data_IF_249211473029
#
_entry.id   IF_249211473029
#
_cell.length_a   1.000
_cell.length_b   1.000
_cell.length_c   1.000
_cell.angle_alpha   90.00
_cell.angle_beta   90.00
_cell.angle_gamma   90.00
#
_symmetry.space_group_name_H-M   'P 1'
#
loop_
_entity.id
_entity.type
_entity.pdbx_description
1 polymer ?
#
# COMPACT_ATOMS: atom_id res chain seq x y z
N UNK A 1 -25.13 -29.58 3.11
CA UNK A 1 -24.52 -28.94 2.73
C UNK A 1 -24.14 -27.72 3.62
N UNK A 2 -22.73 -27.46 4.03
CA UNK A 2 -22.75 -26.72 5.46
C UNK A 2 -22.43 -25.08 5.20
N UNK A 3 -22.80 -23.81 5.37
CA UNK A 3 -22.11 -22.92 4.93
C UNK A 3 -21.50 -22.21 3.79
N UNK A 4 -19.91 -22.97 4.24
CA UNK A 4 -18.89 -23.07 3.42
C UNK A 4 -19.17 -23.43 1.65
N UNK A 5 -19.96 -24.17 1.25
CA UNK A 5 -20.25 -24.91 0.46
C UNK A 5 -21.12 -24.21 -0.49
N UNK A 6 -22.64 -23.86 0.36
CA UNK A 6 -22.89 -23.01 -0.33
C UNK A 6 -22.67 -21.39 -0.95
N UNK A 7 -21.74 -20.51 0.13
CA UNK A 7 -21.10 -19.58 -0.48
C UNK A 7 -19.86 -19.77 -1.44
N UNK A 8 -18.93 -21.05 -1.75
CA UNK A 8 -18.24 -21.40 -2.75
C UNK A 8 -19.11 -21.66 -3.94
N UNK A 9 -20.14 -22.34 -4.05
CA UNK A 9 -20.79 -22.57 -4.90
C UNK A 9 -21.82 -20.69 -5.44
N UNK A 10 -22.07 -19.94 -4.39
CA UNK A 10 -22.57 -18.64 -5.19
C UNK A 10 -21.02 -18.07 -5.53
N UNK A 11 -20.31 -18.76 -5.21
CA UNK A 11 -18.80 -17.87 -5.83
C UNK A 11 -18.46 -18.19 -7.27
N UNK A 12 -18.73 -19.60 -7.55
CA UNK A 12 -18.36 -20.20 -8.73
C UNK A 12 -19.60 -19.84 -10.01
N UNK A 13 -21.06 -19.57 -9.86
CA UNK A 13 -22.34 -19.23 -10.46
C UNK A 13 -21.90 -17.97 -10.63
N UNK A 14 -20.89 -16.72 -9.93
CA UNK A 14 -21.12 -15.42 -10.37
C UNK A 14 -19.57 -15.28 -10.94
N UNK A 15 -19.01 -15.90 -10.73
CA UNK A 15 -17.59 -15.77 -11.97
C UNK A 15 -17.96 -16.51 -13.53
N UNK A 16 -19.13 -17.86 -13.73
CA UNK A 16 -19.36 -18.24 -14.70
C UNK A 16 -20.53 -17.47 -15.36
N UNK A 17 -21.60 -16.56 -14.62
CA UNK A 17 -22.09 -15.40 -15.27
C UNK A 17 -21.35 -14.28 -15.62
N UNK A 18 -20.49 -13.99 -14.95
CA UNK A 18 -19.39 -12.98 -15.64
C UNK A 18 -19.01 -13.64 -17.09
N UNK A 19 -18.08 -14.47 -17.10
CA UNK A 19 -17.50 -15.12 -17.98
C UNK A 19 -18.68 -14.99 -19.36
N UNK A 20 -20.05 -15.37 -19.06
CA UNK A 20 -21.06 -15.44 -20.20
C UNK A 20 -21.32 -14.31 -20.61
N UNK A 21 -21.27 -13.02 -20.01
CA UNK A 21 -21.84 -12.07 -20.14
C UNK A 21 -19.99 -10.98 -20.88
N UNK A 22 -18.77 -11.76 -20.57
CA UNK A 22 -17.51 -11.29 -21.29
C UNK A 22 -17.52 -11.96 -22.51
N UNK A 23 -18.01 -13.20 -22.15
CA UNK A 23 -18.05 -13.54 -23.90
C UNK A 23 -18.61 -13.27 -25.20
N UNK A 24 -20.43 -12.78 -24.11
CA UNK A 24 -21.18 -12.26 -25.00
C UNK A 24 -21.46 -10.76 -25.78
N UNK A 25 -20.35 -10.27 -24.54
CA UNK A 25 -20.52 -9.01 -25.13
C UNK A 25 -19.47 -8.62 -26.06
N UNK A 26 -19.97 -8.03 -26.79
CA UNK A 26 -19.01 -7.32 -28.50
C UNK A 26 -17.98 -6.44 -28.20
N UNK A 27 -17.34 -6.26 -29.41
CA UNK A 27 -16.10 -5.29 -29.21
C UNK A 27 -16.23 -4.15 -28.20
N UNK A 28 -15.16 -3.71 -27.01
CA UNK A 28 -15.03 -2.48 -26.45
C UNK A 28 -16.08 -1.29 -27.17
N UNK A 29 -16.92 -0.78 -26.25
CA UNK A 29 -17.11 0.69 -27.09
C UNK A 29 -16.24 1.50 -26.83
N UNK A 30 -16.41 2.56 -27.68
CA UNK A 30 -15.35 4.12 -27.93
C UNK A 30 -15.59 4.66 -26.35
N UNK A 31 -14.25 4.81 -26.33
CA UNK A 31 -14.05 6.08 -24.59
C UNK A 31 -13.09 4.76 -23.72
N UNK A 32 -13.18 5.70 -22.64
CA UNK A 32 -12.12 4.84 -21.54
C UNK A 32 -13.12 4.29 -20.33
N UNK A 33 -12.75 3.10 -20.62
CA UNK A 33 -13.63 1.90 -19.99
C UNK A 33 -12.78 1.12 -18.89
N UNK A 34 -12.84 1.07 -17.73
CA UNK A 34 -11.75 0.53 -16.71
C UNK A 34 -12.09 -0.56 -16.40
N UNK A 35 -11.50 -1.77 -15.79
CA UNK A 35 -11.97 -2.80 -15.47
C UNK A 35 -10.71 -3.36 -14.59
N UNK A 36 -11.09 -3.39 -13.18
CA UNK A 36 -10.00 -3.82 -12.13
C UNK A 36 -10.16 -4.76 -11.76
N UNK A 37 -10.54 -6.36 -12.70
CA UNK A 37 -9.89 -7.90 -12.65
C UNK A 37 -11.24 -8.01 -12.16
N UNK A 38 -12.21 -7.76 -11.12
CA UNK A 38 -13.06 -8.07 -10.16
C UNK A 38 -14.54 -7.29 -9.95
N UNK A 39 -15.50 -8.04 -9.83
CA UNK A 39 -16.85 -7.63 -10.23
C UNK A 39 -17.11 -6.32 -9.05
N UNK A 40 -17.10 -6.45 -8.17
CA UNK A 40 -17.27 -5.47 -7.82
C UNK A 40 -15.99 -4.69 -6.62
N UNK A 41 -15.87 -3.64 -6.61
CA UNK A 41 -14.80 -3.01 -5.55
C UNK A 41 -15.58 -2.55 -4.68
N UNK A 42 -14.67 -2.69 -3.51
CA UNK A 42 -15.01 -2.13 -2.20
C UNK A 42 -15.25 -0.77 -2.27
N UNK A 43 -16.81 -0.21 -1.67
CA UNK A 43 -17.11 0.83 -1.57
C UNK A 43 -16.51 1.87 -0.80
N UNK A 44 -16.45 3.29 -0.75
CA UNK A 44 -15.54 4.18 -0.30
C UNK A 44 -16.15 4.17 1.20
N UNK A 45 -15.36 4.21 2.04
CA UNK A 45 -16.13 3.93 3.65
C UNK A 45 -15.45 2.17 3.87
N UNK A 46 -15.69 1.60 3.49
CA UNK A 46 -15.57 0.32 3.72
C UNK A 46 -13.92 -0.03 3.97
N UNK A 47 -13.28 -1.30 5.05
CA UNK A 47 -12.17 -1.23 5.39
C UNK A 47 -11.39 -2.34 4.71
N UNK A 48 -10.51 -1.53 4.07
CA UNK A 48 -9.31 -2.24 2.73
C UNK A 48 -8.19 -1.93 3.01
N UNK A 49 -7.16 -3.19 2.69
CA UNK A 49 -6.15 -3.11 2.56
C UNK A 49 -5.55 -2.51 1.36
N UNK A 50 -4.12 -1.56 1.91
CA UNK A 50 -3.64 -1.38 0.96
C UNK A 50 -3.75 -1.08 -0.40
N UNK A 51 -3.55 -2.52 -1.75
CA UNK A 51 -3.40 -2.89 -2.61
C UNK A 51 -5.08 -2.26 -3.04
N UNK A 52 -5.61 -2.73 -2.61
CA UNK A 52 -7.61 -2.45 -2.49
C UNK A 52 -7.92 -0.99 -2.18
N UNK A 53 -7.30 -0.04 -1.60
CA UNK A 53 -7.69 0.84 -1.31
C UNK A 53 -7.10 2.46 -2.77
N UNK A 54 -6.64 1.84 -3.30
CA UNK A 54 -6.05 2.40 -4.64
C UNK A 54 -6.99 2.04 -5.61
N UNK A 55 -7.61 0.84 -5.59
CA UNK A 55 -8.78 0.68 -6.86
C UNK A 55 -9.61 1.27 -6.05
N UNK A 56 -10.00 1.56 -5.06
CA UNK A 56 -11.24 2.59 -4.80
C UNK A 56 -11.02 3.65 -4.98
N UNK A 57 -10.07 4.80 -4.54
CA UNK A 57 -10.21 5.86 -5.59
C UNK A 57 -9.79 5.76 -7.11
N UNK A 58 -9.28 5.15 -8.01
CA UNK A 58 -9.45 5.02 -8.82
C UNK A 58 -10.85 4.80 -9.37
N UNK A 59 -11.89 3.70 -8.51
CA UNK A 59 -13.16 3.52 -9.90
C UNK A 59 -13.82 4.87 -8.56
N UNK A 60 -13.40 5.46 -8.15
CA UNK A 60 -14.27 6.78 -7.81
C UNK A 60 -14.32 7.40 -9.01
N UNK A 61 -13.24 8.02 -9.46
CA UNK A 61 -12.77 8.85 -11.09
C UNK A 61 -13.28 8.12 -12.56
N UNK A 62 -12.71 6.31 -12.52
CA UNK A 62 -13.64 5.59 -13.37
C UNK A 62 -14.33 4.29 -12.97
N UNK A 63 -15.42 4.47 -12.69
CA UNK A 63 -16.18 3.78 -12.39
C UNK A 63 -15.78 1.98 -12.95
N UNK A 64 -15.71 0.94 -12.66
CA UNK A 64 -15.64 -0.38 -12.89
C UNK A 64 -16.59 -0.49 -13.94
N UNK A 65 -15.79 -1.52 -14.90
CA UNK A 65 -16.67 -1.64 -15.84
C UNK A 65 -16.16 -3.15 -16.07
N UNK A 66 -16.83 -4.23 -15.69
CA UNK A 66 -16.35 -5.59 -15.82
C UNK A 66 -16.83 -6.39 -17.23
N UNK A 67 -17.85 -5.66 -17.83
CA UNK A 67 -18.61 -6.40 -19.36
C UNK A 67 -17.84 -5.87 -20.57
N UNK A 68 -17.86 -4.44 -20.50
CA UNK A 68 -17.91 -3.73 -21.24
C UNK A 68 -16.47 -2.66 -21.46
N UNK A 69 -15.46 -3.07 -20.98
CA UNK A 69 -14.17 -2.63 -20.96
C UNK A 69 -13.49 -2.47 -21.96
N UNK A 70 -12.21 -1.28 -21.88
CA UNK A 70 -11.70 -0.78 -22.88
C UNK A 70 -10.11 -0.99 -22.72
N UNK A 71 -9.83 -0.98 -21.24
CA UNK A 71 -8.62 -0.93 -20.48
C UNK A 71 -9.03 -1.61 -19.14
N UNK A 72 -7.78 -2.93 -19.26
CA UNK A 72 -7.91 -3.91 -18.10
C UNK A 72 -6.65 -3.18 -17.17
N UNK A 73 -6.75 -2.46 -15.69
CA UNK A 73 -6.33 -2.43 -14.71
C UNK A 73 -6.18 -2.96 -13.56
N UNK A 74 -4.97 -4.02 -12.84
CA UNK A 74 -4.47 -4.65 -12.32
C UNK A 74 -3.57 -4.35 -10.93
N UNK A 75 -3.71 -3.88 -10.10
CA UNK A 75 -3.07 -4.40 -8.61
C UNK A 75 -2.40 -5.65 -8.02
N UNK A 76 -1.30 -5.81 -8.25
CA UNK A 76 -0.68 -7.74 -7.95
C UNK A 76 -0.81 -7.90 -6.55
N UNK A 77 -1.32 -6.87 -5.50
CA UNK A 77 -1.29 -7.47 -4.26
C UNK A 77 -3.02 -8.16 -4.61
N UNK A 78 -3.81 -7.60 -5.11
CA UNK A 78 -5.50 -7.60 -5.66
C UNK A 78 -5.46 -8.57 -6.99
N UNK A 79 -4.63 -9.56 -7.24
CA UNK A 79 -5.21 -10.67 -8.58
C UNK A 79 -6.32 -11.20 -8.36
N UNK A 80 -7.05 -11.25 -9.39
CA UNK A 80 -8.42 -12.12 -10.00
C UNK A 80 -7.79 -13.33 -9.70
N UNK A 81 -8.28 -14.53 -9.49
CA UNK A 81 -8.24 -15.93 -9.26
C UNK A 81 -8.05 -16.36 -10.66
N UNK A 82 -9.26 -15.89 -11.92
CA UNK A 82 -9.02 -15.99 -13.07
C UNK A 82 -7.96 -15.47 -14.17
N UNK A 83 -7.15 -15.02 -13.67
CA UNK A 83 -6.13 -14.02 -14.49
C UNK A 83 -5.64 -14.20 -15.85
N UNK A 84 -5.26 -15.57 -16.01
CA UNK A 84 -5.09 -16.31 -17.07
C UNK A 84 -5.76 -16.03 -18.51
N UNK A 85 -7.23 -16.01 -18.48
CA UNK A 85 -8.40 -16.28 -19.18
C UNK A 85 -8.67 -14.67 -19.11
N UNK A 86 -8.85 -13.66 -18.29
CA UNK A 86 -8.68 -12.56 -18.20
C UNK A 86 -8.10 -11.70 -18.86
N UNK A 87 -6.34 -12.10 -18.99
CA UNK A 87 -5.46 -11.75 -19.78
C UNK A 87 -5.79 -11.63 -21.17
N UNK A 88 -5.84 -13.01 -21.81
CA UNK A 88 -6.05 -13.83 -22.98
C UNK A 88 -7.72 -12.78 -23.46
N UNK A 89 -8.82 -12.43 -22.88
CA UNK A 89 -10.09 -11.43 -22.93
C UNK A 89 -9.54 -10.49 -23.33
N UNK A 90 -8.67 -9.40 -22.56
CA UNK A 90 -8.11 -8.41 -22.76
C UNK A 90 -7.29 -8.20 -24.11
N UNK A 91 -6.57 -8.94 -24.56
CA UNK A 91 -5.62 -9.15 -25.60
C UNK A 91 -6.72 -9.39 -26.69
N UNK A 92 -7.88 -10.27 -26.86
CA UNK A 92 -8.88 -10.65 -27.76
C UNK A 92 -9.61 -9.11 -27.95
N UNK A 93 -9.77 -8.39 -27.11
CA UNK A 93 -10.67 -7.08 -26.92
C UNK A 93 -9.41 -6.19 -27.55
N UNK A 94 -8.17 -5.66 -27.53
CA UNK A 94 -7.18 -5.22 -28.13
C UNK A 94 -7.32 -3.73 -26.94
N UNK A 95 -7.89 -4.38 -25.50
CA UNK A 95 -7.63 -3.70 -24.58
C UNK A 95 -6.23 -3.58 -24.02
N UNK A 96 -5.64 -2.28 -23.81
CA UNK A 96 -4.71 -2.34 -22.69
C UNK A 96 -4.36 -2.81 -21.21
N UNK A 97 -3.54 -3.44 -21.06
CA UNK A 97 -3.04 -3.96 -19.69
C UNK A 97 -2.54 -3.14 -19.24
N UNK A 98 -2.93 -2.51 -17.89
CA UNK A 98 -2.18 -1.69 -16.83
C UNK A 98 -1.93 -2.00 -15.62
N UNK A 99 -0.73 -2.24 -14.75
CA UNK A 99 -0.13 -2.63 -13.63
C UNK A 99 0.22 -1.93 -13.19
N UNK A 100 -0.65 -1.96 -11.64
CA UNK A 100 -0.12 -1.57 -10.55
C UNK A 100 1.24 -2.71 -9.37
N UNK A 101 2.32 -2.33 -9.72
CA UNK A 101 3.23 -3.47 -8.98
C UNK A 101 3.02 -3.21 -7.56
N UNK A 102 2.68 -3.63 -6.84
CA UNK A 102 2.70 -3.10 -5.39
C UNK A 102 3.65 -3.94 -4.71
N UNK A 103 4.48 -4.95 -5.22
CA UNK A 103 5.28 -5.84 -4.40
C UNK A 103 5.84 -7.00 -4.99
N UNK A 104 6.68 -7.95 -4.47
CA UNK A 104 7.31 -9.30 -4.60
C UNK A 104 7.32 -10.06 -3.40
N UNK A 105 6.71 -11.57 -3.72
CA UNK A 105 7.37 -12.64 -2.76
C UNK A 105 9.14 -12.34 -2.90
N UNK A 106 9.47 -12.79 -1.61
CA UNK A 106 10.88 -12.77 -1.72
C UNK A 106 11.45 -14.18 -0.33
N UNK A 107 12.66 -14.76 -0.29
CA UNK A 107 12.45 -15.39 0.43
C UNK A 107 12.34 -15.38 2.04
N UNK A 108 12.77 -14.06 2.21
CA UNK A 108 13.01 -13.25 3.66
C UNK A 108 11.38 -13.85 4.51
N UNK A 109 10.77 -13.27 3.86
CA UNK A 109 9.23 -13.33 4.28
C UNK A 109 8.68 -14.88 3.72
N UNK A 110 8.56 -15.28 2.58
CA UNK A 110 7.83 -16.23 2.09
C UNK A 110 8.05 -17.71 2.07
N UNK A 111 9.46 -17.51 2.21
CA UNK A 111 10.60 -18.77 2.39
C UNK A 111 9.99 -20.01 1.05
N UNK A 112 10.05 -21.34 1.41
CA UNK A 112 9.59 -21.63 -0.37
C UNK A 112 8.63 -21.39 -0.99
N UNK A 113 8.03 -20.75 -0.64
CA UNK A 113 6.62 -20.18 -1.44
C UNK A 113 6.82 -19.34 -2.35
N UNK A 114 7.76 -18.25 -1.97
CA UNK A 114 8.39 -17.34 -2.92
C UNK A 114 8.13 -17.62 -4.57
N UNK A 115 8.17 -18.64 -5.24
CA UNK A 115 8.13 -18.67 -6.54
C UNK A 115 7.05 -19.33 -7.06
N UNK A 116 5.75 -19.61 -6.33
CA UNK A 116 4.73 -19.79 -6.34
C UNK A 116 3.83 -18.67 -6.30
N UNK A 117 4.05 -17.69 -5.41
CA UNK A 117 3.58 -16.83 -5.07
C UNK A 117 3.67 -15.63 -6.61
N UNK A 118 4.88 -15.57 -7.05
CA UNK A 118 5.05 -14.95 -8.03
C UNK A 118 4.44 -15.25 -9.37
N UNK A 119 4.56 -16.68 -9.06
CA UNK A 119 3.85 -16.94 -11.04
C UNK A 119 2.95 -16.04 -11.34
N UNK A 120 1.77 -15.53 -10.37
CA UNK A 120 0.72 -14.94 -11.10
C UNK A 120 1.46 -13.56 -11.24
N UNK A 121 2.29 -13.11 -10.15
CA UNK A 121 2.63 -11.93 -10.27
C UNK A 121 3.45 -11.25 -11.84
N UNK A 122 4.19 -12.64 -11.94
CA UNK A 122 5.06 -12.57 -13.82
C UNK A 122 4.06 -12.17 -14.17
N UNK A 123 2.83 -13.69 -14.51
CA UNK A 123 1.93 -13.28 -15.66
C UNK A 123 1.56 -11.96 -16.12
N UNK A 124 0.98 -11.41 -14.65
CA UNK A 124 0.43 -9.99 -15.04
C UNK A 124 1.33 -8.92 -15.60
N UNK A 125 2.32 -8.73 -14.73
CA UNK A 125 3.41 -7.78 -15.14
C UNK A 125 3.88 -7.83 -16.72
N UNK A 126 4.38 -9.92 -16.79
CA UNK A 126 5.14 -9.93 -18.84
C UNK A 126 3.97 -9.41 -19.96
N UNK A 127 2.33 -9.46 -19.40
CA UNK A 127 1.47 -9.57 -19.96
C UNK A 127 0.66 -7.72 -20.19
N UNK A 128 1.29 -6.83 -18.86
CA UNK A 128 1.64 -5.76 -19.24
C UNK A 128 1.76 -4.86 -20.58
N UNK A 129 1.10 -3.71 -21.09
CA UNK A 129 1.53 -2.50 -21.85
C UNK A 129 1.96 -1.47 -21.11
N UNK A 130 1.43 -1.29 -19.96
CA UNK A 130 2.37 -0.20 -19.23
C UNK A 130 2.61 -0.99 -17.75
N UNK A 131 3.71 -0.79 -17.01
CA UNK A 131 3.57 -1.09 -15.54
C UNK A 131 3.58 -0.03 -14.79
N UNK A 132 3.06 0.22 -13.43
CA UNK A 132 3.16 1.46 -12.85
C UNK A 132 4.39 0.58 -11.18
N UNK A 133 5.39 1.40 -11.25
CA UNK A 133 5.72 0.92 -10.10
C UNK A 133 5.85 1.84 -9.13
N UNK A 134 5.75 1.18 -7.43
CA UNK A 134 5.83 2.29 -6.62
C UNK A 134 6.78 3.22 -5.84
N UNK A 135 7.81 2.64 -6.21
CA UNK A 135 9.25 3.00 -5.93
C UNK A 135 10.25 2.45 -7.28
N UNK A 136 11.66 2.53 -6.58
CA UNK A 136 12.92 2.48 -7.88
C UNK A 136 13.01 1.07 -6.75
N UNK A 137 12.80 0.90 -5.73
CA UNK A 137 12.75 -0.33 -4.97
C UNK A 137 11.67 -1.29 -5.50
N UNK A 138 10.53 -1.06 -5.96
CA UNK A 138 9.47 -1.74 -6.46
C UNK A 138 10.25 -2.23 -8.07
N UNK A 139 10.43 -1.33 -8.33
CA UNK A 139 10.91 -1.92 -9.77
C UNK A 139 12.23 -2.92 -9.65
N UNK A 140 13.01 -1.88 -8.95
CA UNK A 140 14.49 -3.13 -8.85
C UNK A 140 14.27 -4.78 -8.19
N UNK A 141 13.49 -5.02 -7.11
CA UNK A 141 12.38 -6.27 -6.83
C UNK A 141 12.01 -6.34 -7.46
N UNK A 142 11.05 -6.05 -8.41
CA UNK A 142 10.21 -6.58 -9.38
C UNK A 142 11.17 -7.53 -10.65
N UNK A 143 11.77 -6.69 -10.93
CA UNK A 143 13.00 -7.62 -11.88
C UNK A 143 14.00 -8.46 -11.74
N UNK A 144 14.27 -8.40 -10.29
CA UNK A 144 14.99 -9.94 -9.53
C UNK A 144 14.07 -10.74 -9.64
N UNK A 145 12.67 -10.76 -9.26
CA UNK A 145 11.72 -12.21 -8.98
C UNK A 145 10.77 -12.02 -10.31
N UNK A 146 10.19 -11.27 -10.72
CA UNK A 146 9.58 -11.71 -11.90
C UNK A 146 9.87 -11.23 -13.09
N UNK A 147 11.52 -10.66 -13.65
CA UNK A 147 11.78 -10.26 -14.53
C UNK A 147 11.55 -8.63 -15.25
N UNK A 148 11.91 -8.49 -16.34
CA UNK A 148 11.92 -6.88 -16.69
C UNK A 148 10.23 -6.99 -17.52
N UNK A 149 9.30 -5.87 -17.77
CA UNK A 149 8.62 -5.67 -17.92
C UNK A 149 8.65 -5.34 -19.30
N UNK A 150 7.58 -5.87 -20.57
CA UNK A 150 8.11 -6.19 -22.06
C UNK A 150 6.81 -5.30 -22.31
N UNK A 151 6.51 -4.14 -21.59
CA UNK A 151 5.59 -3.07 -22.16
C UNK A 151 6.46 -1.75 -21.65
N UNK A 152 6.31 -0.64 -21.39
CA UNK A 152 6.41 0.70 -20.96
C UNK A 152 6.23 0.63 -19.67
N UNK A 153 7.06 1.50 -18.82
CA UNK A 153 6.55 1.50 -17.49
C UNK A 153 7.09 2.81 -17.00
N UNK A 154 6.65 3.40 -15.59
CA UNK A 154 7.24 4.42 -14.90
C UNK A 154 7.19 4.17 -13.14
N UNK A 155 7.66 5.09 -12.54
CA UNK A 155 7.60 4.82 -11.05
C UNK A 155 6.51 5.97 -10.49
N UNK A 156 5.37 5.58 -9.89
CA UNK A 156 4.52 6.37 -9.66
C UNK A 156 3.55 5.80 -8.12
N UNK A 157 4.73 6.80 -6.96
CA UNK A 157 4.09 6.20 -5.61
C UNK A 157 2.57 6.47 -5.40
N UNK A 158 2.33 5.87 -4.45
CA UNK A 158 1.23 5.48 -3.27
C UNK A 158 0.78 7.39 -3.43
N UNK A 159 -0.48 7.10 -3.43
CA UNK A 159 -1.04 8.96 -2.80
C UNK A 159 -1.87 9.07 -2.15
N UNK A 160 -2.01 10.12 -1.71
CA UNK A 160 -3.17 10.33 -0.43
C UNK A 160 -3.62 11.94 -0.74
N UNK A 161 -4.70 11.65 -0.28
CA UNK A 161 -5.86 13.29 -0.19
C UNK A 161 -5.23 13.90 0.54
N UNK A 162 -4.16 14.93 0.29
CA UNK A 162 -3.42 16.19 1.55
C UNK A 162 -4.45 17.22 2.19
N UNK A 163 -5.07 17.27 1.13
CA UNK A 163 -6.18 18.37 2.17
C UNK A 163 -7.30 17.41 3.34
N UNK A 164 -7.58 16.24 3.39
CA UNK A 164 -7.82 14.86 4.36
C UNK A 164 -7.43 14.96 5.27
N UNK A 165 -5.84 14.57 4.77
CA UNK A 165 -5.01 14.25 5.24
C UNK A 165 -3.88 15.35 6.03
N UNK A 166 -4.68 16.79 6.56
CA UNK A 166 -3.76 17.83 6.82
C UNK A 166 -3.53 17.82 7.99
N UNK A 167 -2.51 18.55 8.75
CA UNK A 167 -1.83 18.69 10.03
C UNK A 167 -3.45 19.60 11.06
N UNK A 168 -3.46 18.53 12.08
CA UNK A 168 -4.61 19.82 13.04
C UNK A 168 -3.59 19.53 14.28
N UNK A 169 -4.16 20.80 15.15
CA UNK A 169 -3.81 21.24 16.21
C UNK A 169 -4.62 19.94 17.25
N UNK A 170 -3.51 18.94 17.47
CA UNK A 170 -4.01 17.75 19.09
C UNK A 170 -3.13 18.27 19.90
N UNK A 171 -4.53 18.78 21.00
CA UNK A 171 -3.80 18.73 22.00
C UNK A 171 -3.22 17.45 23.02
N UNK A 172 -2.67 16.63 23.35
CA UNK A 172 -1.56 15.57 23.76
C UNK A 172 -0.77 16.47 24.77
N UNK A 173 -1.28 15.53 26.09
CA UNK A 173 -0.64 15.06 27.40
C UNK A 173 0.72 14.49 26.85
N UNK A 174 2.00 14.67 26.67
CA UNK A 174 2.41 13.83 27.02
C UNK A 174 3.05 13.37 25.17
N UNK A 175 4.59 12.73 25.08
CA UNK A 175 4.51 12.36 23.49
C UNK A 175 4.10 11.08 23.25
N UNK A 176 3.36 11.12 21.97
CA UNK A 176 2.48 9.92 21.13
C UNK A 176 3.16 9.36 19.93
N UNK A 177 3.62 8.38 20.00
CA UNK A 177 4.11 7.55 19.34
C UNK A 177 3.01 6.64 18.36
N UNK A 178 3.21 6.22 17.06
CA UNK A 178 2.16 5.74 16.30
C UNK A 178 2.85 4.26 15.46
N UNK A 179 2.34 2.93 16.04
CA UNK A 179 2.56 1.84 15.64
C UNK A 179 1.71 1.64 14.26
N UNK A 180 1.58 2.20 12.67
CA UNK A 180 0.89 2.34 11.97
C UNK A 180 0.49 0.74 11.18
N UNK A 181 -0.56 0.76 10.66
CA UNK A 181 -0.78 -0.25 9.17
C UNK A 181 -1.04 -1.86 10.02
N UNK A 182 -1.36 -2.61 9.20
CA UNK A 182 -1.04 -3.97 9.80
C UNK A 182 0.10 -4.50 9.88
N UNK A 183 -0.30 -4.98 11.05
CA UNK A 183 1.22 -5.99 11.72
C UNK A 183 1.29 -7.63 11.40
N UNK A 184 1.42 -7.40 9.84
CA UNK A 184 1.32 -8.60 9.21
C UNK A 184 2.80 -10.17 9.32
N UNK A 185 3.36 -9.06 9.51
CA UNK A 185 4.50 -10.23 9.93
C UNK A 185 5.11 -10.00 11.61
N UNK A 186 5.16 -11.00 12.05
CA UNK A 186 5.06 -11.12 13.60
C UNK A 186 6.37 -10.09 14.29
N UNK A 187 7.99 -10.02 13.60
CA UNK A 187 8.49 -9.17 14.78
C UNK A 187 8.33 -8.14 14.17
N UNK A 188 7.30 -7.22 13.42
CA UNK A 188 6.92 -5.92 13.47
C UNK A 188 6.39 -5.49 14.91
N UNK A 189 5.52 -5.92 15.47
CA UNK A 189 4.74 -5.58 16.75
C UNK A 189 5.87 -5.59 17.75
N UNK A 190 6.45 -6.93 17.86
CA UNK A 190 7.34 -7.01 18.76
C UNK A 190 8.66 -6.01 18.86
N UNK A 191 9.07 -5.88 17.55
CA UNK A 191 9.88 -4.84 17.32
C UNK A 191 9.39 -3.20 17.85
N UNK A 192 8.45 -3.35 17.63
CA UNK A 192 7.62 -1.66 18.22
C UNK A 192 7.67 -1.64 19.30
N UNK A 193 7.04 -3.02 20.32
CA UNK A 193 6.95 -2.63 21.58
C UNK A 193 8.58 -2.46 22.08
N UNK A 194 9.38 -3.18 21.70
CA UNK A 194 10.72 -3.18 22.16
C UNK A 194 11.28 -1.95 21.89
N UNK A 195 11.17 -0.90 20.86
CA UNK A 195 11.51 0.27 20.56
C UNK A 195 10.74 0.92 21.36
N UNK A 196 8.86 0.87 21.76
CA UNK A 196 8.88 1.49 22.84
C UNK A 196 8.82 1.76 23.91
N UNK A 197 9.91 0.32 24.23
CA UNK A 197 10.19 0.57 25.82
C UNK A 197 11.34 1.45 25.86
N UNK A 198 12.16 1.28 25.15
CA UNK A 198 13.13 2.31 24.81
C UNK A 198 12.97 3.83 25.13
N UNK A 199 12.08 4.37 24.23
CA UNK A 199 11.50 5.68 24.11
C UNK A 199 10.74 5.69 25.45
N UNK A 200 10.18 5.05 25.74
CA UNK A 200 9.61 5.50 27.43
C UNK A 200 10.79 5.62 29.02
N UNK A 201 12.10 4.95 28.73
CA UNK A 201 12.52 5.42 29.45
C UNK A 201 13.55 6.50 29.77
N UNK A 202 13.60 6.98 28.10
CA UNK A 202 13.95 8.71 27.80
C UNK A 202 12.53 9.29 28.15
N UNK A 203 11.37 9.07 27.48
CA UNK A 203 10.40 9.60 27.77
C UNK A 203 9.21 9.04 29.02
N UNK A 204 9.12 8.97 29.52
CA UNK A 204 7.97 8.39 30.86
C UNK A 204 6.34 8.33 30.82
N UNK A 205 6.16 9.64 30.37
CA UNK A 205 4.48 10.17 29.81
C UNK A 205 4.14 9.72 28.54
N UNK A 206 5.50 8.90 27.56
CA UNK A 206 5.13 8.47 26.51
C UNK A 206 4.07 7.55 26.39
N UNK A 207 3.11 7.57 24.57
CA UNK A 207 2.33 6.69 24.83
C UNK A 207 2.57 5.60 23.42
N UNK A 208 2.07 4.72 23.19
CA UNK A 208 2.26 3.73 22.25
C UNK A 208 0.23 3.82 21.52
N UNK A 209 0.19 4.31 20.42
CA UNK A 209 -0.91 3.81 19.70
C UNK A 209 -0.38 2.43 18.53
N UNK A 210 -1.45 1.33 18.74
CA UNK A 210 -1.21 0.69 17.43
C UNK A 210 -2.48 0.02 16.88
N UNK A 211 -2.30 0.68 16.04
CA UNK A 211 -3.34 0.41 14.71
C UNK A 211 -2.85 -0.29 13.72
N UNK A 212 -4.34 -0.90 13.24
CA UNK A 212 -4.72 -2.37 12.20
C UNK A 212 -4.50 -3.56 12.91
N UNK A 213 -4.50 -4.83 11.97
CA UNK A 213 -4.56 -5.98 12.31
C UNK A 213 -3.47 -6.64 12.95
N UNK A 214 -3.40 -6.99 13.81
CA UNK A 214 -2.57 -7.92 14.26
C UNK A 214 -2.58 -9.68 14.22
N UNK A 215 -1.28 -10.23 14.03
CA UNK A 215 -1.21 -11.44 13.75
C UNK A 215 -0.50 -12.81 15.02
N UNK A 216 -0.32 -11.12 15.87
CA UNK A 216 0.32 -12.27 17.38
C UNK A 216 -0.58 -11.43 18.33
N UNK A 217 -0.49 -11.93 19.42
CA UNK A 217 -1.24 -11.94 20.39
C UNK A 217 0.05 -11.09 21.36
N UNK A 218 -0.59 -9.92 21.72
CA UNK A 218 0.93 -8.83 22.04
C UNK A 218 0.93 -9.43 23.59
N UNK A 219 0.26 -9.63 23.77
CA UNK A 219 0.02 -9.92 25.76
C UNK A 219 1.29 -10.43 26.42
N UNK A 220 2.10 -11.45 25.83
CA UNK A 220 3.05 -12.05 26.64
C UNK A 220 4.61 -11.05 26.29
N UNK A 221 4.43 -10.31 25.25
CA UNK A 221 5.71 -8.92 25.06
C UNK A 221 5.18 -7.98 26.10
N UNK A 222 3.94 -7.54 26.21
CA UNK A 222 3.67 -6.34 26.52
C UNK A 222 3.84 -6.54 28.26
N UNK A 223 3.83 -7.91 28.97
CA UNK A 223 4.19 -8.62 30.46
C UNK A 223 5.50 -8.23 30.29
N UNK A 224 6.71 -9.05 29.58
CA UNK A 224 8.24 -8.64 29.56
C UNK A 224 8.60 -7.68 29.58
N UNK A 225 7.72 -6.62 29.24
CA UNK A 225 8.21 -5.17 28.50
C UNK A 225 7.70 -4.28 29.84
N UNK A 226 6.54 -4.97 30.97
CA UNK A 226 5.89 -4.05 31.43
C UNK A 226 5.65 -2.94 30.90
N UNK A 227 4.55 -2.82 29.98
CA UNK A 227 4.39 -1.62 29.14
C UNK A 227 2.35 -1.21 28.97
N UNK A 228 2.06 -2.43 30.11
CA UNK A 228 0.62 -2.31 30.65
C UNK A 228 0.34 -0.50 30.60
N UNK A 229 -0.53 -0.21 30.51
CA UNK A 229 -1.03 1.16 30.67
C UNK A 229 -0.45 2.49 29.69
N UNK A 230 0.59 1.83 29.00
CA UNK A 230 1.06 2.91 28.07
C UNK A 230 0.56 2.36 26.51
N UNK A 231 0.19 1.26 26.10
CA UNK A 231 -0.04 1.08 24.93
C UNK A 231 -1.76 0.54 25.13
N UNK A 232 -2.09 1.44 23.65
CA UNK A 232 -3.46 1.61 23.09
C UNK A 232 -3.54 0.76 21.75
N UNK A 233 -3.70 -0.33 22.03
CA UNK A 233 -4.05 -1.02 20.40
C UNK A 233 -6.01 -0.49 19.76
N UNK A 234 -5.94 0.09 18.85
CA UNK A 234 -7.07 0.54 18.24
C UNK A 234 -7.22 -0.16 17.59
N UNK A 235 -6.56 -1.53 16.76
CA UNK A 235 -7.58 -2.15 16.16
C UNK A 235 -8.20 -1.81 14.58
N UNK A 236 -8.15 -2.64 13.62
CA UNK A 236 -8.53 -1.94 12.53
C UNK A 236 -9.70 -0.77 12.54
N UNK A 237 -8.93 0.46 11.55
CA UNK A 237 -9.82 1.85 11.43
C UNK A 237 -10.08 1.64 9.59
N UNK A 238 -11.03 2.60 9.61
CA UNK A 238 -10.94 3.02 8.00
C UNK A 238 -10.41 4.10 7.39
N UNK A 239 -10.38 3.79 6.01
CA UNK A 239 -9.52 5.00 5.47
C UNK A 239 -10.11 7.03 6.21
N UNK A 240 -11.86 6.38 6.49
CA UNK A 240 -12.12 7.75 7.03
C UNK A 240 -11.49 7.98 8.40
N UNK A 241 -11.60 7.44 9.22
CA UNK A 241 -10.81 7.19 10.81
C UNK A 241 -9.31 7.94 10.90
N UNK A 242 -8.37 7.26 9.66
CA UNK A 242 -7.35 7.05 9.67
C UNK A 242 -6.41 8.40 9.88
N UNK A 243 -7.17 9.88 9.50
CA UNK A 243 -6.54 10.87 9.64
C UNK A 243 -6.84 11.72 11.29
N UNK A 244 -8.06 11.38 11.78
CA UNK A 244 -7.92 11.61 13.11
C UNK A 244 -6.91 10.44 14.00
N UNK A 245 -6.99 9.57 14.00
CA UNK A 245 -5.96 8.15 14.15
C UNK A 245 -4.53 9.16 14.12
N UNK A 246 -3.76 9.12 13.04
CA UNK A 246 -2.65 9.64 13.03
C UNK A 246 -2.51 11.05 13.50
N UNK A 247 -3.30 12.00 13.76
CA UNK A 247 -3.10 13.43 13.99
C UNK A 247 -2.81 13.36 15.39
N UNK A 248 -3.31 12.37 16.23
CA UNK A 248 -3.09 11.98 17.78
C UNK A 248 -1.41 11.87 18.14
N UNK A 249 -0.63 11.11 17.05
CA UNK A 249 0.57 10.83 17.37
C UNK A 249 1.87 11.91 17.08
N UNK A 250 2.73 11.99 17.49
CA UNK A 250 4.20 13.08 17.04
C UNK A 250 5.53 12.13 16.41
N UNK A 251 4.75 10.87 16.07
CA UNK A 251 6.17 10.28 15.25
C UNK A 251 5.24 9.13 15.30
N UNK A 252 5.58 8.80 13.69
CA UNK A 252 5.11 7.05 13.29
C UNK A 252 6.46 6.85 13.64
N UNK A 253 6.07 5.16 13.81
CA UNK A 253 7.01 4.15 13.96
C UNK A 253 6.75 3.35 12.76
N UNK A 254 7.84 3.03 11.69
CA UNK A 254 7.25 1.79 10.68
C UNK A 254 8.19 1.11 10.75
N UNK A 255 8.13 -0.23 11.18
CA UNK A 255 8.87 -1.39 11.48
C UNK A 255 9.39 -2.20 10.39
N UNK A 256 8.52 -2.00 9.52
CA UNK A 256 8.56 -3.04 7.84
C UNK A 256 10.00 -2.71 7.13
N UNK A 257 10.58 -3.94 7.13
CA UNK A 257 11.87 -3.56 6.07
C UNK A 257 11.47 -4.28 4.96
N UNK A 258 11.85 -3.83 3.54
CA UNK A 258 11.28 -3.72 2.35
C UNK A 258 10.17 -3.58 2.01
N UNK A 259 9.43 -2.42 2.72
CA UNK A 259 7.98 -2.24 2.04
C UNK A 259 8.19 -1.75 0.81
N UNK A 260 7.37 -1.56 0.05
CA UNK A 260 7.55 -1.00 -1.57
C UNK A 260 7.17 0.23 -1.61
N UNK A 261 6.06 0.36 -0.77
CA UNK A 261 5.59 2.08 -0.95
C UNK A 261 4.30 2.13 0.42
N UNK A 262 4.73 1.93 1.64
CA UNK A 262 3.78 2.13 2.99
C UNK A 262 3.22 3.39 2.60
N UNK A 263 1.52 3.38 2.50
CA UNK A 263 0.53 4.53 2.49
C UNK A 263 0.57 4.85 3.69
N UNK A 264 0.57 4.10 5.02
CA UNK A 264 0.34 5.02 6.10
C UNK A 264 1.63 6.29 6.50
N UNK A 265 2.95 5.68 5.50
CA UNK A 265 4.20 6.78 6.02
C UNK A 265 3.54 7.88 5.20
N UNK A 266 3.29 8.11 3.53
CA UNK A 266 2.54 8.86 3.03
C UNK A 266 1.15 9.68 3.78
N UNK A 267 0.41 8.84 4.66
CA UNK A 267 -0.54 9.46 5.33
C UNK A 267 0.34 9.96 6.35
N UNK A 268 0.59 9.45 7.13
CA UNK A 268 1.35 10.25 8.35
C UNK A 268 1.73 11.63 8.43
N UNK A 269 2.71 11.78 7.06
CA UNK A 269 3.51 12.65 6.71
C UNK A 269 2.82 14.42 6.09
N UNK A 270 1.64 13.19 5.70
CA UNK A 270 0.19 14.22 5.04
C UNK A 270 -0.42 14.92 5.93
N UNK A 271 -0.29 14.02 7.59
CA UNK A 271 -0.81 14.96 8.76
C UNK A 271 0.77 16.25 9.60
N UNK A 272 1.60 16.25 8.65
CA UNK A 272 2.47 16.75 9.26
C UNK A 272 3.43 16.05 10.56
N UNK A 273 2.85 14.35 10.39
CA UNK A 273 3.97 13.40 11.77
C UNK A 273 5.22 12.63 10.95
N UNK A 274 6.47 13.44 11.43
CA UNK A 274 7.65 12.79 10.79
C UNK A 274 7.41 11.19 11.16
N UNK A 275 8.29 10.70 10.77
CA UNK A 275 8.64 9.14 10.23
C UNK A 275 9.90 8.58 10.86
N UNK A 276 10.23 7.80 12.49
CA UNK A 276 11.06 6.87 12.52
C UNK A 276 10.80 5.75 11.56
N UNK A 277 12.24 4.92 10.91
CA UNK A 277 11.72 3.71 10.06
C UNK A 277 13.00 2.70 10.09
N UNK A 278 12.88 1.69 9.70
CA UNK A 278 13.89 0.90 8.94
C UNK A 278 14.26 0.81 7.84
N UNK A 279 15.50 1.45 7.35
CA UNK A 279 15.89 2.35 6.10
C UNK A 279 16.28 1.51 4.97
N UNK A 280 15.02 0.61 4.34
CA UNK A 280 14.83 -0.05 3.01
C UNK A 280 13.42 0.03 2.26
N UNK A 281 13.50 -0.38 1.29
CA UNK A 281 12.62 -0.68 0.71
C UNK A 281 12.40 0.41 0.19
N UNK A 282 11.39 1.07 -0.64
CA UNK A 282 10.68 2.41 -0.82
C UNK A 282 10.07 3.37 0.20
N UNK A 283 10.12 3.08 1.36
CA UNK A 283 10.38 4.18 2.58
C UNK A 283 10.94 5.00 2.54
N UNK A 284 12.56 4.58 2.32
CA UNK A 284 13.70 5.83 1.89
C UNK A 284 13.24 6.77 1.00
N UNK A 285 12.56 6.28 -0.09
CA UNK A 285 12.57 7.24 -1.44
C UNK A 285 10.78 8.23 -1.27
N UNK A 286 9.95 7.62 -0.07
CA UNK A 286 9.03 8.66 0.18
C UNK A 286 9.64 9.60 1.03
N UNK A 287 10.18 8.79 2.32
CA UNK A 287 10.31 9.96 3.17
C UNK A 287 11.49 10.91 3.21
N UNK A 288 12.56 10.87 2.29
CA UNK A 288 13.67 11.50 2.14
C UNK A 288 14.69 12.04 3.14
N UNK A 289 15.18 13.07 2.68
CA UNK A 289 16.39 12.95 3.89
C UNK A 289 15.79 14.21 5.39
N UNK A 290 14.57 14.50 4.65
CA UNK A 290 13.99 15.68 5.86
C UNK A 290 12.63 15.42 6.42
N UNK A 291 12.04 14.10 5.54
CA UNK A 291 10.45 13.68 6.30
C UNK A 291 10.97 12.73 7.83
N UNK A 292 11.84 12.12 8.05
CA UNK A 292 11.94 11.70 8.76
C UNK A 292 13.26 10.96 9.38
N UNK A 293 13.71 9.86 9.92
CA UNK A 293 15.00 9.67 10.21
C UNK A 293 14.73 7.75 9.69
N UNK A 294 15.58 7.44 9.03
CA UNK A 294 15.88 6.46 8.56
C UNK A 294 17.13 5.33 9.44
N UNK A 295 16.94 4.28 10.18
CA UNK A 295 17.64 3.77 11.02
C UNK A 295 18.49 2.59 10.15
N UNK A 296 19.81 2.43 9.55
CA UNK A 296 20.43 2.11 8.48
C UNK A 296 19.99 0.33 9.41
N UNK A 297 20.46 -0.66 8.59
CA UNK A 297 20.09 -2.22 8.38
C UNK A 297 20.77 -3.13 7.96
N UNK A 298 21.22 -4.15 7.69
CA UNK A 298 21.42 -5.52 6.87
C UNK A 298 20.71 -5.92 5.90
N UNK A 299 20.45 -4.77 4.61
CA UNK A 299 18.88 -5.04 3.40
C UNK A 299 19.35 -6.11 2.71
N UNK A 300 18.25 -7.04 2.83
CA UNK A 300 18.54 -8.49 2.07
C UNK A 300 16.70 -8.85 1.83
N UNK A 301 16.90 -9.48 0.58
CA UNK A 301 15.43 -10.13 0.84
C UNK A 301 15.64 -11.90 1.16
N UNK A 302 17.04 -12.29 1.45
CA UNK A 302 17.27 -13.60 1.88
C UNK A 302 16.62 -14.33 3.32
N UNK A 303 16.44 -12.61 4.53
CA UNK A 303 15.68 -13.16 5.24
C UNK A 303 15.58 -11.13 6.60
N UNK A 304 14.41 -11.36 6.63
CA UNK A 304 14.14 -9.68 6.80
C UNK A 304 14.80 -9.48 8.63
N UNK A 305 15.63 -8.79 8.34
CA UNK A 305 16.77 -8.14 9.34
C UNK A 305 16.64 -6.72 9.85
N UNK A 306 15.54 -6.46 10.84
CA UNK A 306 15.56 -5.30 11.26
C UNK A 306 16.85 -4.14 11.67
N UNK A 307 16.34 -3.09 11.72
CA UNK A 307 17.30 -2.48 12.92
C UNK A 307 17.00 -2.54 14.03
N UNK A 308 17.85 -2.41 15.13
CA UNK A 308 17.78 -2.46 16.27
C UNK A 308 17.01 -1.81 17.10
N UNK A 309 15.92 -2.38 18.26
CA UNK A 309 14.79 -1.81 18.95
C UNK A 309 15.63 -0.33 19.57
N UNK A 310 16.50 -0.07 20.26
CA UNK A 310 17.40 1.11 20.87
C UNK A 310 17.43 1.82 19.33
N UNK A 311 18.19 1.47 18.17
CA UNK A 311 18.39 2.83 17.35
C UNK A 311 17.03 3.43 16.51
N UNK A 312 16.28 2.42 16.52
CA UNK A 312 14.66 3.31 16.58
C UNK A 312 14.06 4.18 17.43
N UNK A 313 14.47 3.88 18.58
CA UNK A 313 13.94 4.22 19.90
C UNK A 313 15.25 5.90 20.07
N UNK A 314 16.03 5.81 19.10
CA UNK A 314 17.15 6.80 19.63
C UNK A 314 16.71 7.89 18.19
N UNK A 315 16.03 7.81 17.01
CA UNK A 315 15.65 8.10 15.56
C UNK A 315 14.19 8.62 16.77
N UNK A 316 13.40 8.12 16.81
CA UNK A 316 12.07 8.84 17.77
C UNK A 316 12.39 9.73 18.49
N UNK A 317 13.47 9.38 19.46
CA UNK A 317 13.74 10.78 20.33
C UNK A 317 14.02 11.81 19.85
N UNK A 318 15.07 12.02 18.68
CA UNK A 318 15.52 12.94 18.15
C UNK A 318 14.47 13.42 17.06
N UNK A 319 13.49 12.77 16.59
CA UNK A 319 12.09 13.29 15.94
C UNK A 319 11.34 14.05 16.78
N UNK A 320 11.39 13.94 17.89
CA UNK A 320 10.96 14.31 19.22
C UNK A 320 11.40 15.52 19.60
N UNK A 321 12.46 15.78 19.43
CA UNK A 321 13.33 16.77 20.13
C UNK A 321 13.23 17.96 19.20
N UNK A 322 12.85 17.58 18.02
CA UNK A 322 12.88 18.49 16.76
C UNK A 322 12.33 18.58 15.91
N UNK A 323 10.62 18.74 16.31
CA UNK A 323 9.74 17.76 15.49
C UNK A 323 9.15 18.77 14.84
N UNK A 324 8.84 20.04 15.03
CA UNK A 324 8.20 21.04 14.26
C UNK A 324 9.01 21.51 12.93
N UNK A 325 10.19 20.74 12.84
CA UNK A 325 11.40 20.71 11.71
C UNK A 325 10.79 19.54 10.87
N UNK A 326 10.64 18.95 11.43
CA UNK A 326 10.45 17.31 11.08
C UNK A 326 9.30 17.48 10.06
N UNK A 327 8.26 17.52 11.34
CA UNK A 327 6.92 17.74 10.56
C UNK A 327 6.22 18.81 9.73
N UNK A 328 7.08 20.20 9.16
CA UNK A 328 6.55 20.68 8.17
C UNK A 328 7.75 20.64 7.07
N UNK A 329 9.12 19.41 7.53
CA UNK A 329 9.14 18.90 6.00
C UNK A 329 8.15 17.69 5.64
N UNK A 330 8.37 17.10 6.49
CA UNK A 330 7.28 15.48 6.20
C UNK A 330 6.10 16.22 5.43
N UNK A 331 5.44 17.16 5.51
CA UNK A 331 4.17 17.88 5.12
C UNK A 331 4.73 18.47 4.14
N UNK A 332 5.29 19.24 3.90
CA UNK A 332 6.31 19.85 2.20
C UNK A 332 5.96 18.69 1.37
N UNK A 333 7.00 17.85 1.81
CA UNK A 333 7.16 16.87 0.72
C UNK A 333 6.17 15.70 0.58
N UNK A 334 4.52 15.62 1.50
CA UNK A 334 3.61 14.99 0.78
C UNK A 334 3.04 15.42 -0.10
N UNK A 335 3.03 16.96 0.73
CA UNK A 335 1.69 17.97 -0.85
C UNK A 335 3.12 18.16 -2.04
N UNK A 336 3.97 18.31 -2.02
CA UNK A 336 4.46 18.39 -3.27
C UNK A 336 4.83 16.89 -4.42
N UNK A 337 4.73 16.08 -3.65
CA UNK A 337 4.90 14.49 -4.33
C UNK A 337 3.82 13.86 -4.36
N UNK A 338 2.97 13.59 -3.54
CA UNK A 338 1.70 12.21 -3.32
C UNK A 338 0.60 12.98 -3.46
N UNK A 339 0.34 14.05 -4.06
CA UNK A 339 -1.53 14.88 -4.01
C UNK A 339 -1.80 13.22 -4.65
N UNK A 340 -3.58 13.48 -4.28
CA UNK A 340 -3.98 12.22 -5.31
C UNK A 340 -4.68 12.91 -6.18
N UNK A 341 -4.79 14.55 -6.28
CA UNK A 341 -4.96 14.84 -7.26
C UNK A 341 -4.08 14.61 -9.09
N UNK A 342 -2.74 14.64 -8.26
CA UNK A 342 -1.71 14.50 -9.57
C UNK A 342 -1.52 13.41 -10.20
N UNK A 343 -2.03 12.17 -9.02
CA UNK A 343 -2.03 10.60 -9.28
C UNK A 343 -2.65 10.38 -10.22
N UNK A 344 -4.29 10.96 -9.86
CA UNK A 344 -4.84 10.72 -10.92
C UNK A 344 -5.10 10.95 -12.16
N UNK A 345 -4.50 12.58 -12.36
CA UNK A 345 -4.19 12.99 -13.52
C UNK A 345 -3.11 12.41 -14.18
N UNK A 346 -1.81 12.07 -13.76
CA UNK A 346 -0.86 11.14 -14.36
C UNK A 346 -1.58 9.58 -14.76
N UNK A 347 -2.95 8.83 -14.03
CA UNK A 347 -3.28 7.67 -14.46
C UNK A 347 -4.18 8.20 -15.53
N UNK A 348 -5.15 9.33 -15.57
CA UNK A 348 -5.59 9.68 -16.93
C UNK A 348 -4.88 9.65 -17.93
N UNK A 349 -3.36 10.42 -17.60
CA UNK A 349 -2.28 10.28 -19.01
C UNK A 349 -2.04 8.58 -19.60
N UNK A 350 -1.66 8.37 -18.94
CA UNK A 350 -1.27 6.88 -19.05
C UNK A 350 -2.54 6.01 -19.69
N UNK A 351 -3.98 6.05 -19.49
CA UNK A 351 -4.86 5.43 -19.56
C UNK A 351 -5.43 6.18 -21.62
N UNK A 352 -4.93 7.69 -21.36
CA UNK A 352 -4.71 8.16 -23.23
C UNK A 352 -3.60 7.85 -23.62
N UNK A 353 -2.75 7.90 -23.12
CA UNK A 353 -1.46 7.32 -24.26
C UNK A 353 -1.99 5.73 -24.27
N UNK A 354 -2.52 5.25 -23.87
CA UNK A 354 -2.67 3.85 -24.33
C UNK A 354 -4.07 3.04 -25.42
N UNK A 355 -4.83 4.21 -24.75
CA UNK A 355 -5.62 3.64 -25.43
C UNK A 355 -5.90 4.26 -27.19
N UNK A 356 -6.18 3.62 -28.54
CA UNK A 356 -6.42 3.59 -29.49
C UNK A 356 -6.79 4.99 -30.01
N UNK A 357 -6.28 6.01 -30.54
CA UNK A 357 -6.58 7.47 -31.04
C UNK A 357 -8.07 7.18 -31.85
N UNK A 358 -9.01 7.48 -31.41
CA UNK A 358 -10.38 7.44 -32.32
C UNK A 358 -9.74 7.68 -33.52
N UNK A 359 -9.60 6.96 -34.60
CA UNK A 359 -9.26 7.63 -35.97
C UNK A 359 -10.01 8.60 -36.58
N UNK A 360 -8.69 9.47 -36.96
CA UNK A 360 -9.81 11.30 -37.08
C UNK A 360 -10.37 11.39 -37.90
N UNK A 361 -11.26 11.85 -37.78
CA UNK A 361 -12.93 12.45 -38.58
C UNK A 361 -11.87 13.14 -39.82
N UNK A 362 -11.84 12.85 -41.26
CA UNK A 362 -11.04 13.46 -41.77
C UNK A 362 -11.76 14.66 -42.02
N UNK A 363 -10.89 16.12 -41.95
CA UNK A 363 -10.83 17.06 -41.79
C UNK A 363 -11.56 17.90 -43.19
#
# INVERSE_FOLDING_TARGET
MNGAGRARAGRYARAAGRWARLLTSGRARPGLRVFYGWDDIPAPGEPVAGGTAKLQKLAERWPNRPTDFSLLYLGTTYLPRDLRPLLWLARRRRAPIVVNQDGVAYPGWAGDRTDALNVPLRAAVQAADHVVYQSAFSKRSSDLFLGEPAGSWEILPNAVDVERFAPESAPVDGPVVLLGGDQTQGYRLELGLETFRHVRNAHPTARLLVGGRLVSDPEPTMRRLSLHGAVDFVGRYTQADAPALIRRAHVLLHTKVNDPCPTAVIEAMACGVPVAYAASGGTVELVGDQGGIGVPHDDSFDMDRPPSAEDLAAAVSALLADRERYAAAARRRAVERFTLADWLERHAAIFGELLPQADGAPT
#
